data_IF_823574253740
#
_entry.id   IF_823574253740
#
_cell.length_a   1.000
_cell.length_b   1.000
_cell.length_c   1.000
_cell.angle_alpha   90.00
_cell.angle_beta   90.00
_cell.angle_gamma   90.00
#
_symmetry.space_group_name_H-M   'P 1'
#
loop_
_entity.id
_entity.type
_entity.pdbx_description
1 polymer ?
#
# COMPACT_ATOMS: atom_id res chain seq x y z
N UNK A 1 -10.71 -8.69 13.33
CA UNK A 1 -9.51 -8.25 13.84
C UNK A 1 -9.31 -8.51 14.91
N UNK A 2 -8.31 -8.46 15.58
CA UNK A 2 -7.64 -8.96 17.01
C UNK A 2 -6.96 -7.98 17.33
N UNK A 3 -7.02 -7.63 18.60
CA UNK A 3 -5.87 -6.50 19.55
C UNK A 3 -4.20 -6.89 18.61
N UNK A 4 -4.13 -8.11 19.11
CA UNK A 4 -2.81 -8.63 18.53
C UNK A 4 -2.34 -8.58 17.43
N UNK A 5 -2.95 -8.35 16.28
CA UNK A 5 -2.90 -8.08 15.15
C UNK A 5 -2.48 -6.96 15.02
N UNK A 6 -3.46 -6.00 15.11
CA UNK A 6 -3.19 -4.24 15.58
C UNK A 6 -2.44 -4.00 15.62
N UNK A 7 -1.82 -4.62 17.37
CA UNK A 7 -0.46 -4.11 17.50
C UNK A 7 0.74 -4.73 16.61
N UNK A 8 1.08 -5.69 16.38
CA UNK A 8 1.50 -6.20 15.60
C UNK A 8 2.22 -5.74 13.95
N UNK A 9 0.69 -5.14 13.71
CA UNK A 9 0.98 -4.41 12.73
C UNK A 9 1.65 -2.44 12.59
N UNK A 10 1.20 -2.03 14.22
CA UNK A 10 1.82 -0.52 14.47
C UNK A 10 3.08 -0.81 14.81
N UNK A 11 3.68 -2.15 15.26
CA UNK A 11 5.27 -2.50 15.10
C UNK A 11 5.69 -2.31 14.12
N UNK A 12 5.23 -2.73 12.75
CA UNK A 12 6.12 -3.08 11.77
C UNK A 12 5.72 -2.19 10.83
N UNK A 13 5.85 -0.57 10.87
CA UNK A 13 5.52 0.51 10.03
C UNK A 13 6.06 0.57 8.43
N UNK A 14 5.58 0.97 7.63
CA UNK A 14 5.88 0.67 6.65
C UNK A 14 5.66 2.40 5.77
N UNK A 15 6.61 2.39 4.34
CA UNK A 15 5.98 3.43 3.63
C UNK A 15 5.31 2.75 2.39
N UNK A 16 3.90 3.14 2.46
CA UNK A 16 3.24 2.80 1.19
C UNK A 16 3.14 3.83 0.20
N UNK A 17 3.80 3.90 -0.97
CA UNK A 17 3.68 4.42 -1.86
C UNK A 17 2.11 4.87 -2.89
N UNK A 18 1.70 5.71 -2.63
CA UNK A 18 0.13 5.78 -3.34
C UNK A 18 -0.27 6.32 -4.73
N UNK A 19 0.38 7.57 -4.97
CA UNK A 19 0.97 8.26 -6.01
C UNK A 19 2.11 9.26 -5.75
N UNK A 20 2.49 9.48 -6.79
CA UNK A 20 3.75 10.35 -6.91
C UNK A 20 3.19 11.92 -8.26
N UNK A 21 3.70 12.89 -7.91
CA UNK A 21 4.14 13.52 -9.67
C UNK A 21 5.31 13.64 -9.96
N UNK A 22 6.04 14.11 -10.90
CA UNK A 22 7.49 14.02 -11.42
C UNK A 22 8.77 14.71 -10.40
N UNK A 23 8.02 15.85 -9.56
CA UNK A 23 8.74 16.24 -8.49
C UNK A 23 9.02 15.13 -7.21
N UNK A 24 7.88 14.18 -6.92
CA UNK A 24 7.34 13.37 -5.45
C UNK A 24 8.65 12.12 -6.33
N UNK A 25 8.54 11.79 -7.40
CA UNK A 25 9.47 10.81 -8.45
C UNK A 25 10.96 10.49 -7.96
N UNK A 26 11.33 11.84 -7.63
CA UNK A 26 13.16 12.43 -7.68
C UNK A 26 12.75 12.50 -6.13
N UNK A 27 12.18 13.52 -5.19
CA UNK A 27 12.00 12.91 -3.69
C UNK A 27 11.81 11.21 -3.61
N UNK A 28 11.68 10.67 -3.61
CA UNK A 28 10.59 9.42 -3.28
C UNK A 28 12.14 8.38 -3.25
N UNK A 29 13.09 8.81 -4.99
CA UNK A 29 13.87 7.73 -4.76
C UNK A 29 14.81 8.35 -3.98
N UNK A 30 15.30 9.41 -3.44
CA UNK A 30 15.93 9.99 -2.90
C UNK A 30 15.99 9.62 -1.20
N UNK A 31 14.70 9.63 -0.40
CA UNK A 31 14.12 9.15 0.40
C UNK A 31 14.44 7.61 0.80
N UNK A 32 14.40 6.93 -0.44
CA UNK A 32 14.32 5.79 -0.43
C UNK A 32 15.40 5.40 0.32
N UNK A 33 16.67 5.23 -0.35
CA UNK A 33 17.94 5.51 0.70
C UNK A 33 18.48 6.07 1.86
N UNK A 34 17.35 7.03 2.37
CA UNK A 34 17.67 7.46 3.51
C UNK A 34 16.75 6.71 5.03
N UNK A 35 15.37 6.25 4.38
CA UNK A 35 14.64 5.74 5.29
C UNK A 35 14.68 3.74 5.70
N UNK A 36 15.15 4.01 7.11
CA UNK A 36 14.86 3.05 7.92
C UNK A 36 13.55 1.88 7.86
N UNK A 37 12.66 2.48 7.03
CA UNK A 37 11.07 2.30 7.18
C UNK A 37 11.40 1.08 5.60
N UNK A 38 10.76 -0.11 5.53
CA UNK A 38 10.08 -0.54 4.00
C UNK A 38 9.38 0.26 3.38
N UNK A 39 10.16 0.61 2.23
CA UNK A 39 8.84 1.29 1.07
C UNK A 39 8.41 0.50 0.25
N UNK A 40 7.25 0.54 0.07
CA UNK A 40 6.29 -0.10 -0.91
C UNK A 40 5.84 0.44 -1.50
N UNK A 41 6.27 0.31 -3.18
CA UNK A 41 5.94 0.88 -4.18
C UNK A 41 4.69 0.09 -5.34
N UNK A 42 4.67 -1.24 -5.30
CA UNK A 42 4.55 -1.82 -6.03
C UNK A 42 4.06 -3.37 -5.21
N UNK A 43 2.66 -3.30 -4.59
CA UNK A 43 2.21 -4.42 -3.79
C UNK A 43 2.65 -5.53 -4.33
N UNK A 44 3.52 -6.67 -3.52
CA UNK A 44 3.61 -7.95 -4.22
C UNK A 44 2.77 -9.24 -3.54
N UNK A 45 2.97 -10.66 -3.58
CA UNK A 45 1.93 -11.56 -2.95
C UNK A 45 2.80 -11.51 -1.66
N UNK A 46 3.82 -11.43 -1.57
CA UNK A 46 4.50 -11.11 -0.34
C UNK A 46 3.92 -10.46 0.54
N UNK A 47 4.10 -9.31 0.30
CA UNK A 47 3.49 -7.87 1.32
C UNK A 47 2.01 -8.30 1.59
N UNK A 48 1.34 -8.78 1.33
CA UNK A 48 -0.35 -8.81 1.51
C UNK A 48 -0.24 -10.15 2.43
N UNK A 49 1.07 -10.90 2.68
CA UNK A 49 0.57 -12.05 3.33
C UNK A 49 1.53 -11.61 4.58
N UNK A 50 2.17 -10.58 4.95
CA UNK A 50 2.85 -10.27 5.90
C UNK A 50 2.94 -8.73 6.17
N UNK A 51 4.14 -7.79 6.04
CA UNK A 51 3.85 -6.59 6.55
C UNK A 51 2.23 -5.82 5.63
N UNK A 52 1.78 -6.55 5.06
CA UNK A 52 0.58 -5.65 4.42
C UNK A 52 -0.28 -6.55 4.75
N UNK A 53 -0.49 -7.32 5.79
CA UNK A 53 -1.93 -8.48 5.61
C UNK A 53 -2.92 -7.85 6.52
N UNK A 54 -2.75 -6.49 7.13
CA UNK A 54 -4.14 -6.01 7.79
C UNK A 54 -4.69 -4.97 7.15
N UNK A 55 -3.54 -4.10 6.34
CA UNK A 55 -4.18 -3.42 5.18
C UNK A 55 -4.89 -4.02 4.05
N UNK A 56 -4.12 -5.09 3.52
CA UNK A 56 -4.72 -6.25 2.63
C UNK A 56 -6.40 -6.18 2.81
N UNK A 57 -6.49 -6.77 4.28
CA UNK A 57 -7.72 -6.99 4.70
C UNK A 57 -8.86 -6.22 4.73
N UNK A 58 -7.87 -4.99 5.43
CA UNK A 58 -9.90 -3.57 5.28
C UNK A 58 -9.38 -3.54 3.84
N UNK A 59 -8.65 -3.28 2.72
CA UNK A 59 -9.16 -3.06 1.21
C UNK A 59 -10.01 -3.77 0.71
N UNK A 60 -10.08 -5.77 1.12
CA UNK A 60 -10.84 -5.82 0.35
C UNK A 60 -11.92 -5.57 1.44
N UNK A 61 -12.19 -5.66 2.60
CA UNK A 61 -13.55 -5.47 3.61
C UNK A 61 -14.46 -3.50 2.65
N UNK A 62 -13.44 -2.89 2.58
CA UNK A 62 -13.81 -1.36 1.72
C UNK A 62 -14.51 -1.78 -0.10
N UNK A 63 -13.72 -2.81 -0.61
CA UNK A 63 -14.32 -3.54 -1.67
C UNK A 63 -15.15 -3.95 -1.64
N UNK A 64 -15.94 -4.62 -0.69
CA UNK A 64 -17.40 -4.97 -0.62
C UNK A 64 -18.46 -4.21 -0.79
N UNK A 65 -17.70 -2.46 -0.06
CA UNK A 65 -18.88 -1.82 -0.31
C UNK A 65 -18.95 -0.45 -1.48
N UNK A 66 -17.71 -0.97 -2.57
CA UNK A 66 -18.05 -0.73 -4.48
C UNK A 66 -18.99 -1.50 -5.02
N UNK A 67 -19.04 -0.67 -5.93
CA UNK A 67 -19.98 -0.96 -6.88
C UNK A 67 -19.60 -2.91 -7.67
N UNK A 68 -19.94 -3.54 -7.62
CA UNK A 68 -19.09 -4.94 -8.77
C UNK A 68 -19.46 -4.38 -9.65
N UNK A 69 -20.07 -3.65 -10.06
CA UNK A 69 -20.74 -3.55 -11.78
C UNK A 69 -19.50 -2.85 -12.48
N UNK A 70 -18.85 -1.64 -11.51
CA UNK A 70 -17.83 -0.90 -11.98
C UNK A 70 -16.68 -1.01 -12.10
N UNK A 71 -16.16 -2.10 -11.05
CA UNK A 71 -14.60 -2.45 -10.72
C UNK A 71 -14.83 -3.60 -9.39
N UNK A 72 -14.56 -4.96 -9.86
CA UNK A 72 -14.16 -5.94 -9.16
C UNK A 72 -12.43 -6.54 -8.96
N UNK A 73 -11.78 -5.56 -9.48
CA UNK A 73 -10.09 -5.58 -9.29
C UNK A 73 -9.55 -5.62 -7.82
N UNK A 74 -8.59 -6.25 -7.07
CA UNK A 74 -7.83 -6.07 -5.94
C UNK A 74 -7.59 -4.37 -5.90
N UNK A 75 -7.95 -3.61 -4.76
CA UNK A 75 -7.81 -2.23 -4.79
C UNK A 75 -5.70 -2.25 -4.32
N UNK A 76 -5.46 -3.58 -3.50
CA UNK A 76 -3.90 -3.30 -3.53
C UNK A 76 -3.34 -3.50 -4.16
N UNK A 77 -3.56 -4.90 -4.86
CA UNK A 77 -2.23 -6.16 -5.78
C UNK A 77 -2.79 -5.56 -7.04
N UNK A 78 -2.00 -5.31 -8.16
CA UNK A 78 -1.83 -5.26 -9.32
C UNK A 78 -2.03 -3.78 -9.43
N UNK A 79 -2.09 -3.26 -9.37
CA UNK A 79 -2.09 -1.68 -8.97
C UNK A 79 -0.84 -0.74 -8.53
N UNK A 80 -0.40 -0.06 -9.63
CA UNK A 80 1.13 0.53 -9.73
C UNK A 80 0.23 2.11 -8.91
N UNK A 81 1.17 2.48 -8.58
CA UNK A 81 1.09 4.15 -7.54
C UNK A 81 0.35 5.19 -9.02
N UNK A 82 -0.04 5.88 -8.66
CA UNK A 82 -0.69 6.96 -9.62
C UNK A 82 0.45 8.27 -9.77
N UNK A 83 0.66 8.32 -10.94
CA UNK A 83 1.39 9.29 -11.92
C UNK A 83 1.41 10.27 -12.22
N UNK A 84 1.22 11.16 -12.06
CA UNK A 84 0.76 12.77 -12.23
C UNK A 84 1.96 13.29 -13.01
N UNK A 85 1.62 13.51 -14.10
CA UNK A 85 2.86 14.95 -14.82
C UNK A 85 1.94 15.85 -14.66
N UNK A 86 2.49 16.51 -14.08
CA UNK A 86 2.59 18.40 -13.35
C UNK A 86 3.50 18.99 -14.02
#
# INVERSE_FOLDING_TARGET
>A
MTQVEVMTALNQPYLRILGQDQVGRKYLKYIRDLTQLPVINRVSHQDVQTIMALDYRAGMIYQLFTRPEFDQSPQDTGRTPIYFER
#
